data_IF_673795241298
#
_entry.id   IF_673795241298
#
_cell.length_a   1.000
_cell.length_b   1.000
_cell.length_c   1.000
_cell.angle_alpha   90.00
_cell.angle_beta   90.00
_cell.angle_gamma   90.00
#
_symmetry.space_group_name_H-M   'P 1'
#
loop_
_entity.id
_entity.type
_entity.pdbx_description
1 polymer ?
#
# COMPACT_ATOMS: atom_id res chain seq x y z
N UNK A 1 10.14 -1.61 -11.87
CA UNK A 1 9.36 -1.61 -12.16
C UNK A 1 9.04 -1.93 -14.02
N UNK A 2 8.13 -2.89 -14.20
CA UNK A 2 7.96 -2.99 -15.94
C UNK A 2 6.33 -3.18 -15.74
N UNK A 3 5.86 -2.53 -16.98
CA UNK A 3 4.69 -3.45 -17.73
C UNK A 3 4.67 -4.95 -17.92
N UNK A 4 4.01 -5.63 -17.44
CA UNK A 4 3.49 -7.06 -17.59
C UNK A 4 2.30 -7.60 -17.97
N UNK A 5 2.51 -8.58 -19.28
CA UNK A 5 0.57 -8.74 -19.36
C UNK A 5 0.72 -10.30 -19.02
N UNK A 6 -0.84 -9.94 -17.99
CA UNK A 6 -1.31 -11.08 -17.27
C UNK A 6 -2.72 -11.44 -17.83
N UNK A 7 -2.40 -12.32 -19.45
CA UNK A 7 -3.76 -12.93 -19.90
C UNK A 7 -4.63 -11.63 -20.34
N UNK A 8 -3.85 -10.77 -21.31
CA UNK A 8 -4.23 -9.79 -21.72
C UNK A 8 -4.34 -7.95 -20.84
N UNK A 9 -4.57 -8.45 -19.65
CA UNK A 9 -4.53 -7.35 -18.67
C UNK A 9 -3.13 -6.62 -18.43
N UNK A 10 -2.93 -5.54 -18.74
CA UNK A 10 -1.34 -5.03 -18.84
C UNK A 10 -1.12 -4.28 -17.19
N UNK A 11 -0.70 -4.75 -16.77
CA UNK A 11 -0.28 -4.23 -15.28
C UNK A 11 1.49 -3.81 -14.88
N UNK A 12 1.32 -3.05 -13.62
CA UNK A 12 2.71 -2.66 -13.62
C UNK A 12 3.20 -3.68 -12.82
N UNK A 13 4.38 -4.63 -13.06
CA UNK A 13 4.75 -5.94 -11.81
C UNK A 13 6.68 -5.34 -11.86
N UNK A 14 6.93 -6.06 -10.54
CA UNK A 14 7.96 -5.80 -10.03
C UNK A 14 8.62 -7.80 -9.80
N UNK A 15 9.82 -8.08 -10.31
CA UNK A 15 10.13 -9.16 -9.47
C UNK A 15 11.40 -8.55 -8.31
N UNK A 16 11.04 -9.39 -7.70
CA UNK A 16 12.16 -8.95 -6.14
C UNK A 16 13.08 -10.08 -6.12
N UNK A 17 13.82 -10.10 -7.24
CA UNK A 17 14.99 -10.89 -7.32
C UNK A 17 16.76 -10.77 -6.83
N UNK A 18 17.00 -9.36 -6.60
CA UNK A 18 18.37 -9.20 -6.46
C UNK A 18 19.34 -9.52 -5.36
N UNK A 19 18.29 -9.50 -4.63
CA UNK A 19 18.72 -9.90 -3.01
C UNK A 19 17.81 -9.97 -2.05
N UNK A 20 18.23 -10.79 -0.62
CA UNK A 20 17.74 -10.50 0.43
C UNK A 20 17.25 -8.99 1.10
N UNK A 21 15.46 -9.04 1.48
CA UNK A 21 15.11 -8.06 1.80
C UNK A 21 14.94 -6.59 1.12
N UNK A 22 14.70 -7.04 -0.21
CA UNK A 22 14.76 -6.23 -1.40
C UNK A 22 13.37 -5.02 -1.37
N UNK A 23 13.82 -3.71 -1.59
CA UNK A 23 12.48 -2.58 -1.11
C UNK A 23 12.42 -2.33 -2.70
N UNK A 24 11.22 -2.15 -3.16
CA UNK A 24 10.87 -1.64 -4.48
C UNK A 24 9.90 -0.88 -4.49
N UNK A 25 10.41 0.95 -4.71
CA UNK A 25 9.31 1.94 -4.72
C UNK A 25 9.29 3.03 -5.47
N UNK A 26 8.56 3.13 -6.30
CA UNK A 26 8.40 4.10 -7.21
C UNK A 26 6.91 5.13 -7.15
N UNK A 27 7.50 6.17 -7.19
CA UNK A 27 6.88 7.43 -6.70
C UNK A 27 5.71 7.86 -7.90
N UNK A 28 5.07 8.61 -8.08
CA UNK A 28 3.69 9.31 -8.60
C UNK A 28 3.11 9.87 -8.26
N UNK A 29 3.35 11.43 -8.99
CA UNK A 29 2.59 12.11 -9.27
C UNK A 29 3.86 13.40 -8.02
N UNK A 30 3.18 14.48 -7.39
CA UNK A 30 3.93 15.52 -6.95
C UNK A 30 4.18 15.60 -5.40
N UNK A 31 5.99 16.15 -4.86
CA UNK A 31 5.98 15.76 -3.33
C UNK A 31 4.76 16.43 -2.22
N UNK A 32 4.10 17.33 -3.32
CA UNK A 32 3.67 18.58 -2.15
C UNK A 32 1.99 18.09 -2.09
N UNK A 33 1.60 17.15 -2.93
CA UNK A 33 0.24 16.58 -2.31
C UNK A 33 -0.02 16.48 -1.15
N UNK A 34 -0.84 16.78 -0.76
CA UNK A 34 -1.69 16.79 0.58
C UNK A 34 -2.98 16.39 0.98
N UNK A 35 -3.62 15.97 1.24
CA UNK A 35 -5.00 15.27 1.75
C UNK A 35 -5.55 14.87 0.47
N UNK A 36 -5.15 13.84 0.03
CA UNK A 36 -5.81 12.88 -1.22
C UNK A 36 -5.77 11.30 -0.34
N UNK A 37 -7.31 10.68 -1.27
CA UNK A 37 -7.30 9.01 -0.92
C UNK A 37 -5.85 8.59 -2.45
N UNK A 38 -5.14 7.40 -1.66
CA UNK A 38 -4.65 6.49 -3.14
C UNK A 38 -5.20 5.47 -3.14
N UNK A 39 -5.74 4.70 -4.13
CA UNK A 39 -6.30 3.25 -4.57
C UNK A 39 -5.53 2.50 -5.41
N UNK A 40 -5.27 1.13 -5.09
CA UNK A 40 -5.16 0.18 -5.98
C UNK A 40 -5.39 -0.72 -6.31
N UNK A 41 -5.24 -1.73 -7.45
CA UNK A 41 -5.51 -2.99 -7.84
C UNK A 41 -3.84 -3.43 -7.21
N UNK A 42 -3.71 -5.00 -5.94
CA UNK A 42 -2.55 -5.17 -5.79
C UNK A 42 -2.51 -6.44 -5.63
N UNK A 43 -1.59 -7.47 -5.82
CA UNK A 43 -1.30 -8.86 -6.12
C UNK A 43 -0.01 -9.32 -5.57
N UNK A 44 0.13 -9.99 -5.06
CA UNK A 44 1.26 -10.87 -4.70
C UNK A 44 1.49 -12.27 -5.20
N UNK A 45 2.59 -12.85 -5.92
CA UNK A 45 3.23 -14.36 -5.54
C UNK A 45 3.88 -14.69 -4.57
N UNK A 46 4.29 -15.91 -4.84
CA UNK A 46 4.47 -16.31 -3.48
C UNK A 46 3.78 -17.67 -3.03
N UNK A 47 4.57 -18.02 -1.82
CA UNK A 47 3.53 -19.45 -1.43
C UNK A 47 2.93 -18.87 0.55
N UNK A 48 2.06 -19.54 0.90
CA UNK A 48 1.68 -19.57 2.29
C UNK A 48 2.66 -19.25 3.35
N UNK A 49 3.93 -19.12 2.91
CA UNK A 49 4.94 -18.69 3.77
C UNK A 49 5.89 -17.72 3.91
N UNK A 50 5.59 -17.43 2.30
CA UNK A 50 6.80 -16.71 1.69
C UNK A 50 6.07 -15.55 1.09
N UNK A 51 5.40 -14.79 1.56
CA UNK A 51 4.66 -13.45 0.63
C UNK A 51 5.55 -12.07 0.68
N UNK A 52 5.56 -11.82 -0.51
CA UNK A 52 6.05 -10.34 -0.68
C UNK A 52 4.91 -9.63 0.07
N UNK A 53 5.96 -8.34 0.67
CA UNK A 53 5.00 -7.42 1.67
C UNK A 53 4.59 -6.31 -0.11
N UNK A 54 3.68 -5.39 0.07
CA UNK A 54 2.92 -5.06 -0.83
C UNK A 54 2.20 -3.51 -0.75
N UNK A 55 2.03 -2.45 -1.04
CA UNK A 55 1.15 -1.46 -1.02
C UNK A 55 1.36 -0.36 -1.44
N UNK A 56 1.02 0.69 -0.65
CA UNK A 56 0.57 2.37 -1.37
C UNK A 56 1.60 3.04 -0.29
N UNK A 57 2.08 4.30 -1.00
CA UNK A 57 2.76 5.04 -0.45
C UNK A 57 1.49 6.40 -0.36
N UNK A 58 1.41 6.95 0.91
CA UNK A 58 0.44 8.13 0.40
C UNK A 58 0.97 9.22 1.71
N UNK A 59 1.19 10.55 1.37
CA UNK A 59 1.71 11.38 2.19
C UNK A 59 3.02 11.05 3.07
N UNK A 60 4.18 10.15 2.89
CA UNK A 60 5.40 9.18 3.58
C UNK A 60 4.92 8.56 4.62
N UNK A 61 3.39 7.93 4.68
CA UNK A 61 3.39 6.73 5.18
C UNK A 61 3.23 6.10 4.25
N UNK A 62 3.59 4.20 4.57
CA UNK A 62 3.67 3.25 4.18
C UNK A 62 1.98 2.32 4.16
N UNK A 63 1.46 2.14 3.42
CA UNK A 63 0.42 1.00 3.70
C UNK A 63 0.65 -0.23 2.95
N UNK A 64 0.53 -0.95 3.89
CA UNK A 64 1.24 -2.50 3.41
C UNK A 64 0.08 -3.57 3.75
N UNK A 65 0.35 -4.37 2.58
CA UNK A 65 -0.68 -6.03 3.26
C UNK A 65 1.16 -6.38 3.58
N UNK A 66 1.58 -7.04 4.55
CA UNK A 66 2.34 -7.94 5.42
C UNK A 66 2.62 -8.94 5.16
N UNK A 67 3.18 -9.48 4.12
CA UNK A 67 2.98 -11.50 3.98
C UNK A 67 3.33 -12.55 4.93
N UNK A 68 4.43 -12.55 5.50
CA UNK A 68 4.82 -13.23 6.41
C UNK A 68 4.17 -13.02 8.17
N UNK A 69 3.66 -12.22 8.10
CA UNK A 69 2.76 -11.57 9.71
C UNK A 69 1.06 -11.41 9.41
N UNK A 70 0.80 -11.57 8.00
CA UNK A 70 -0.77 -11.69 7.55
C UNK A 70 -1.45 -10.14 8.09
N UNK A 71 -0.89 -9.25 7.82
CA UNK A 71 -1.35 -8.08 8.78
C UNK A 71 -1.54 -6.69 7.58
N UNK A 72 -2.46 -5.88 7.88
CA UNK A 72 -2.50 -4.71 7.34
C UNK A 72 -1.93 -3.16 8.32
N UNK A 73 -0.83 -3.40 7.62
CA UNK A 73 0.29 -1.90 8.42
C UNK A 73 0.12 -0.94 7.85
N UNK A 74 0.45 0.45 9.12
CA UNK A 74 0.71 1.59 8.27
C UNK A 74 1.69 2.23 9.13
N UNK A 75 2.67 2.37 8.63
CA UNK A 75 4.06 2.98 9.16
C UNK A 75 4.67 4.24 8.78
N UNK A 76 5.23 5.19 9.46
CA UNK A 76 6.28 6.18 9.27
C UNK A 76 7.32 5.72 9.76
N UNK A 77 8.39 5.74 8.97
CA UNK A 77 10.19 5.58 9.46
C UNK A 77 10.23 7.03 10.25
N UNK A 78 9.13 7.99 9.63
CA UNK A 78 10.36 9.62 10.39
C UNK A 78 10.01 9.82 11.74
N UNK A 79 8.67 9.55 12.61
CA UNK A 79 8.06 9.44 13.90
C UNK A 79 7.84 8.06 14.23
N UNK A 80 8.47 7.02 14.18
CA UNK A 80 8.00 6.23 14.68
C UNK A 80 6.81 5.87 14.78
N UNK A 81 5.25 5.95 13.79
CA UNK A 81 4.29 5.89 13.69
C UNK A 81 3.82 4.64 13.07
N UNK A 82 3.51 3.60 14.17
CA UNK A 82 2.66 2.32 12.82
C UNK A 82 1.86 2.15 14.52
N UNK A 83 0.97 1.37 12.87
CA UNK A 83 -0.77 0.90 13.67
C UNK A 83 -0.38 -0.03 12.66
N UNK A 84 -1.16 -1.66 13.17
CA UNK A 84 -1.47 -2.95 12.12
C UNK A 84 -2.93 -4.05 13.00
N UNK A 85 -3.21 -3.90 12.21
CA UNK A 85 -4.60 -5.03 12.10
C UNK A 85 -3.90 -6.43 11.77
N UNK A 86 -4.24 -7.36 12.21
CA UNK A 86 -4.21 -8.70 11.50
C UNK A 86 -5.56 -8.56 10.21
N UNK A 87 -5.23 -8.97 8.76
CA UNK A 87 -5.68 -9.22 7.48
C UNK A 87 -5.01 -10.53 6.63
N UNK A 88 -5.68 -11.69 6.76
CA UNK A 88 -5.03 -12.79 6.21
C UNK A 88 -5.69 -12.33 4.81
N UNK A 89 -4.19 -12.74 4.00
CA UNK A 89 -4.55 -12.07 2.02
C UNK A 89 -4.14 -13.30 1.10
N UNK A 90 -4.28 -14.13 0.05
CA UNK A 90 -3.71 -15.07 -0.33
C UNK A 90 -2.92 -13.98 -1.73
N UNK A 91 -2.11 -15.20 -2.08
CA UNK A 91 -1.10 -14.90 -2.91
C UNK A 91 -2.21 -15.19 -4.50
N UNK A 92 -1.70 -14.88 -5.75
CA UNK A 92 -2.36 -14.62 -6.76
C UNK A 92 -3.72 -14.59 -6.94
N UNK A 93 -3.79 -13.84 -5.55
CA UNK A 93 -5.56 -13.52 -5.35
C UNK A 93 -5.30 -11.50 -5.72
N UNK A 94 -6.18 -11.09 -6.55
CA UNK A 94 -6.14 -9.86 -6.48
C UNK A 94 -6.82 -8.69 -5.24
N UNK A 95 -6.41 -7.90 -4.74
CA UNK A 95 -6.81 -6.72 -3.63
C UNK A 95 -7.32 -5.84 -3.74
N UNK A 96 -7.69 -4.74 -3.35
CA UNK A 96 -8.10 -3.64 -3.25
C UNK A 96 -7.78 -3.19 -2.15
N UNK A 97 -6.57 -1.75 -2.06
CA UNK A 97 -6.02 -1.26 -1.09
C UNK A 97 -6.31 0.37 -1.48
N UNK A 98 -6.59 0.83 -0.46
CA UNK A 98 -7.45 1.98 -0.43
C UNK A 98 -6.73 2.85 0.74
N UNK A 99 -6.05 3.95 0.73
CA UNK A 99 -5.20 4.94 1.63
C UNK A 99 -6.05 6.25 1.67
N UNK A 100 -6.13 6.97 2.88
CA UNK A 100 -6.24 8.17 2.96
C UNK A 100 -5.63 8.99 4.13
N UNK A 101 -5.11 9.88 4.17
CA UNK A 101 -4.81 10.59 5.10
C UNK A 101 -5.45 12.13 4.84
N UNK A 102 -5.92 12.70 5.95
CA UNK A 102 -6.51 14.15 6.61
C UNK A 102 -5.60 14.95 7.20
N UNK A 103 -5.11 15.47 6.90
CA UNK A 103 -4.70 16.90 7.83
C UNK A 103 -5.57 18.08 7.92
N UNK A 104 -6.13 17.72 9.67
CA UNK A 104 -7.00 18.94 9.60
C UNK A 104 -6.55 20.28 10.18
N UNK A 105 -7.27 21.27 10.29
CA UNK A 105 -7.17 22.81 10.30
C UNK A 105 -6.26 23.29 11.84
N UNK A 106 -6.48 22.11 12.56
CA UNK A 106 -5.71 22.26 13.82
C UNK A 106 -4.10 21.82 13.60
N UNK A 107 -3.75 21.02 12.84
CA UNK A 107 -2.48 20.73 12.29
C UNK A 107 -2.68 19.36 12.71
N UNK A 108 -3.23 18.48 13.54
CA UNK A 108 -3.44 17.21 13.43
C UNK A 108 -4.17 15.94 12.21
N UNK A 109 -4.11 14.79 12.08
CA UNK A 109 -4.60 14.17 10.98
C UNK A 109 -5.04 12.77 11.54
N UNK A 110 -5.72 12.25 10.44
CA UNK A 110 -6.59 10.88 10.54
C UNK A 110 -6.14 10.57 9.51
N UNK A 111 -5.68 9.23 9.75
CA UNK A 111 -5.00 7.87 8.55
C UNK A 111 -5.27 7.20 8.59
N UNK A 112 -6.08 6.92 7.43
CA UNK A 112 -6.88 5.51 7.35
C UNK A 112 -6.15 4.67 6.37
N UNK A 113 -6.76 3.46 6.20
CA UNK A 113 -6.48 2.15 5.05
C UNK A 113 -7.37 0.89 5.72
N UNK A 114 -8.08 0.37 4.63
CA UNK A 114 -8.48 -0.54 4.10
C UNK A 114 -8.17 -1.02 3.02
N UNK A 115 -8.21 -2.35 3.06
CA UNK A 115 -8.08 -3.45 2.18
C UNK A 115 -9.14 -4.67 1.99
N UNK A 116 -9.79 -5.24 0.46
CA UNK A 116 -10.53 -6.20 0.38
C UNK A 116 -10.04 -7.07 -0.79
N UNK A 117 -10.38 -8.26 -0.96
CA UNK A 117 -10.98 -8.76 -2.31
C UNK A 117 -11.13 -7.89 -3.57
N UNK A 118 -10.66 -7.35 -4.60
CA UNK A 118 -11.53 -7.56 -5.76
C UNK A 118 -12.44 -7.70 -6.29
N UNK A 119 -13.01 -9.26 -5.86
CA UNK A 119 -13.96 -9.79 -6.03
C UNK A 119 -15.28 -9.21 -5.22
N UNK A 120 -14.70 -8.64 -4.04
CA UNK A 120 -15.98 -8.20 -2.73
C UNK A 120 -16.14 -6.82 -3.23
N UNK A 121 -17.36 -6.55 -2.68
CA UNK A 121 -17.75 -5.15 -2.37
C UNK A 121 -17.02 -4.59 -1.27
N UNK A 122 -17.07 -3.04 -1.58
CA UNK A 122 -15.97 -2.15 -0.54
C UNK A 122 -16.46 -2.15 0.69
N UNK A 123 -15.86 -2.77 1.58
CA UNK A 123 -16.27 -2.26 2.90
C UNK A 123 -16.47 -0.70 3.48
N UNK A 124 -17.90 -0.56 3.95
CA UNK A 124 -18.02 0.90 4.27
C UNK A 124 -17.07 1.46 5.56
N UNK A 125 -17.00 0.62 6.38
CA UNK A 125 -15.63 0.82 7.88
C UNK A 125 -14.38 1.04 7.23
N UNK A 126 -13.41 1.56 7.64
CA UNK A 126 -11.65 1.37 7.49
C UNK A 126 -11.46 0.66 8.41
N UNK A 127 -10.60 -0.31 7.97
CA UNK A 127 -10.27 -1.96 8.88
C UNK A 127 -9.04 -0.82 9.55
N UNK A 128 -8.53 0.19 9.29
CA UNK A 128 -7.57 1.15 10.51
C UNK A 128 -7.92 2.52 9.85
N UNK A 129 -8.63 3.39 10.97
CA UNK A 129 -8.16 5.10 11.51
C UNK A 129 -7.80 5.04 12.91
N UNK A 130 -7.11 5.99 12.61
CA UNK A 130 -5.92 6.43 13.54
C UNK A 130 -5.81 8.05 13.66
N UNK A 131 -5.46 8.15 14.53
CA UNK A 131 -5.54 9.99 14.93
C UNK A 131 -3.88 10.04 14.78
N UNK A 132 -3.39 10.74 14.48
CA UNK A 132 -2.17 11.53 14.46
C UNK A 132 -2.17 13.32 14.53
N UNK A 133 -0.77 13.16 16.02
CA UNK A 133 -1.26 14.69 16.42
C UNK A 133 -0.02 15.24 15.77
N UNK A 134 0.94 14.61 15.09
CA UNK A 134 1.95 15.63 14.14
C UNK A 134 2.21 14.25 12.76
N UNK A 135 0.94 14.69 11.94
CA UNK A 135 0.78 13.91 10.94
C UNK A 135 1.92 14.76 9.27
N UNK A 136 2.29 13.67 8.68
CA UNK A 136 2.85 14.42 7.30
C UNK A 136 2.22 15.04 6.60
N UNK A 137 2.32 16.32 6.76
CA UNK A 137 1.86 17.52 5.73
C UNK A 137 1.51 17.46 4.52
N UNK A 138 2.55 16.70 3.62
CA UNK A 138 2.56 16.64 2.16
C UNK A 138 3.34 15.26 2.17
N UNK A 139 3.38 15.12 0.98
CA UNK A 139 4.18 14.06 0.30
C UNK A 139 3.66 13.46 -0.86
N UNK A 140 4.30 12.90 -2.23
CA UNK A 140 4.20 12.14 -3.17
C UNK A 140 3.63 10.94 -2.93
N UNK A 141 2.33 11.02 -4.08
CA UNK A 141 1.77 9.12 -3.61
C UNK A 141 2.76 8.41 -4.51
N UNK A 142 2.79 6.60 -4.36
CA UNK A 142 3.65 6.23 -4.72
C UNK A 142 3.09 4.45 -4.66
N UNK A 143 4.22 3.48 -5.24
CA UNK A 143 3.83 1.96 -5.17
C UNK A 143 4.93 1.57 -3.97
N UNK A 144 4.69 0.63 -3.28
CA UNK A 144 5.98 0.11 -2.35
C UNK A 144 5.53 -1.20 -2.19
N UNK A 145 6.82 -1.98 -2.02
CA UNK A 145 6.80 -3.66 -2.38
C UNK A 145 8.04 -3.88 -1.33
N UNK A 146 8.17 -5.14 -1.13
CA UNK A 146 9.34 -5.09 -0.33
C UNK A 146 9.57 -7.05 -0.14
N UNK A 147 10.11 -7.77 -0.38
CA UNK A 147 10.39 -8.83 -0.38
C UNK A 147 11.56 -9.34 1.04
N UNK A 148 11.34 -10.42 1.86
CA UNK A 148 12.66 -11.22 2.62
C UNK A 148 12.92 -12.18 2.00
N UNK A 149 12.69 -12.46 0.92
CA UNK A 149 13.30 -13.32 0.01
C UNK A 149 13.45 -12.95 -1.40
N UNK A 150 14.04 -13.78 -1.92
CA UNK A 150 14.38 -13.40 -3.78
C UNK A 150 13.27 -14.12 -3.99
N UNK A 151 13.24 -13.40 -5.83
CA UNK A 151 12.73 -14.02 -6.55
C UNK A 151 11.17 -14.63 -6.51
N UNK A 152 10.42 -13.41 -5.47
CA UNK A 152 8.68 -13.05 -5.62
C UNK A 152 8.80 -11.83 -6.48
N UNK A 153 7.05 -12.07 -6.98
CA UNK A 153 6.82 -11.05 -7.54
C UNK A 153 5.60 -10.39 -7.22
N UNK A 154 5.06 -9.01 -7.38
CA UNK A 154 4.32 -8.02 -7.08
C UNK A 154 3.92 -7.56 -8.45
N UNK A 155 2.71 -7.22 -8.47
CA UNK A 155 2.01 -6.82 -9.61
C UNK A 155 0.74 -5.28 -9.00
N UNK A 156 0.44 -4.10 -9.27
CA UNK A 156 -0.41 -3.08 -9.24
C UNK A 156 -1.33 -3.13 -10.86
N UNK A 157 -2.35 -2.71 -10.31
CA UNK A 157 -2.85 -2.31 -11.80
C UNK A 157 -4.22 -1.10 -11.47
N UNK A 158 -4.71 -0.59 -12.04
CA UNK A 158 -5.67 0.69 -11.86
C UNK A 158 -5.64 1.46 -10.44
N UNK A 159 -4.53 2.14 -10.80
CA UNK A 159 -3.53 2.65 -9.59
C UNK A 159 -4.72 4.93 -9.70
N UNK A 160 -5.36 4.82 -8.75
CA UNK A 160 -5.78 5.80 -8.61
C UNK A 160 -5.54 6.93 -7.56
N UNK A 161 -5.66 8.40 -7.55
CA UNK A 161 -5.07 9.26 -6.65
C UNK A 161 -6.12 10.47 -7.01
N UNK A 162 -7.09 11.01 -5.64
CA UNK A 162 -7.73 11.72 -6.15
C UNK A 162 -7.89 12.95 -4.40
N UNK A 163 -7.49 14.06 -4.36
CA UNK A 163 -7.88 14.80 -3.31
C UNK A 163 -9.09 14.42 -2.95
N UNK A 164 -9.23 14.51 -1.43
CA UNK A 164 -10.10 14.31 -0.30
C UNK A 164 -11.05 15.43 -0.23
N UNK A 165 -12.65 15.35 -0.37
CA UNK A 165 -13.27 16.55 0.05
C UNK A 165 -13.52 16.65 1.75
#
# INVERSE_FOLDING_TARGET
WQIQDLGGNLVAGNTLDRVLFQRAINFVGHKDMSNYTAQADIMTDGDRRTKSNIGLINQRYIFALIGNSQKLEIISNYDRFRHSVPFSFQTKIWYKLKTRVDVLEDGTGIIRAKAWPKSADEPDAWTIEVPHSTPHLQGAPGIYAMSPQSKKKVYFDNLSIYYNN
#
